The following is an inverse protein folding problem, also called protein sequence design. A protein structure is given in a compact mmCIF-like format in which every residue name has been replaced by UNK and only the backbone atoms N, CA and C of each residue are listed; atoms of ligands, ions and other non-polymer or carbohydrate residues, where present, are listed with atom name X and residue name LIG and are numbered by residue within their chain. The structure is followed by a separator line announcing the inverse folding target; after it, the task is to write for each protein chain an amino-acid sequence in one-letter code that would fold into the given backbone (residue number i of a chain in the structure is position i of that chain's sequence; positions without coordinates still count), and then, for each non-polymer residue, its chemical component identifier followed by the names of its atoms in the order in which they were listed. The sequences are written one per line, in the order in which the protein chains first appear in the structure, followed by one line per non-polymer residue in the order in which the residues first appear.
data_IF_729513639685
#
_entry.id   IF_729513639685
#
_cell.length_a   1.000
_cell.length_b   1.000
_cell.length_c   1.000
_cell.angle_alpha   90.00
_cell.angle_beta   90.00
_cell.angle_gamma   90.00
#
_symmetry.space_group_name_H-M   'P 1'
#
loop_
_entity.id
_entity.type
_entity.pdbx_description
1 polymer ?
#
# COMPACT_ATOMS: atom_id res chain seq x y z
N UNK A 1 18.27 -0.91 -1.06
CA UNK A 1 19.27 -0.51 -0.02
C UNK A 1 18.69 -1.14 1.23
N UNK A 2 19.54 -1.70 2.07
CA UNK A 2 18.88 -2.60 2.98
C UNK A 2 18.10 -2.11 4.16
N UNK A 3 17.01 -2.86 4.12
CA UNK A 3 15.93 -2.77 5.05
C UNK A 3 15.97 -4.02 5.92
N UNK A 4 14.88 -4.44 6.53
CA UNK A 4 14.65 -5.56 7.46
C UNK A 4 14.51 -5.04 8.94
N UNK A 5 15.06 -3.88 9.36
CA UNK A 5 14.81 -3.31 10.69
C UNK A 5 13.49 -2.54 10.65
N UNK A 6 12.92 -2.32 11.84
CA UNK A 6 11.64 -1.64 12.05
C UNK A 6 11.46 -0.34 11.29
N UNK A 7 12.26 0.72 11.22
CA UNK A 7 11.88 1.97 10.52
C UNK A 7 12.78 2.55 9.38
N UNK A 8 12.30 3.46 8.52
CA UNK A 8 13.09 3.96 7.37
C UNK A 8 12.82 5.40 6.91
N UNK A 9 13.90 6.02 6.43
CA UNK A 9 13.97 7.39 5.92
C UNK A 9 12.97 7.54 4.79
N UNK A 10 12.31 8.67 4.78
CA UNK A 10 11.31 8.98 3.80
C UNK A 10 11.45 10.48 3.70
N UNK A 11 11.89 10.88 2.50
CA UNK A 11 12.05 12.24 1.97
C UNK A 11 12.07 13.40 2.87
N UNK A 12 10.89 13.48 3.47
CA UNK A 12 10.45 14.52 4.37
C UNK A 12 11.14 14.47 5.74
N UNK A 13 12.13 13.60 5.88
CA UNK A 13 12.84 13.38 7.10
C UNK A 13 11.90 12.74 8.08
N UNK A 14 10.82 12.05 7.62
CA UNK A 14 9.77 11.36 8.42
C UNK A 14 10.02 9.91 8.17
N UNK A 15 9.74 9.03 9.13
CA UNK A 15 10.13 7.60 9.10
C UNK A 15 8.95 6.66 9.06
N UNK A 16 8.92 5.82 8.02
CA UNK A 16 7.89 4.82 7.80
C UNK A 16 8.33 3.55 8.49
N UNK A 17 7.47 2.74 9.13
CA UNK A 17 7.72 1.32 9.50
C UNK A 17 7.95 0.52 8.19
N UNK A 18 8.79 -0.52 8.19
CA UNK A 18 9.27 -1.21 6.98
C UNK A 18 8.36 -2.30 6.42
N UNK A 19 7.50 -2.88 7.22
CA UNK A 19 6.57 -3.94 6.85
C UNK A 19 5.20 -3.44 7.27
N UNK A 20 4.26 -3.46 6.33
CA UNK A 20 2.94 -2.92 6.60
C UNK A 20 1.83 -3.92 6.34
N UNK A 21 0.63 -3.51 6.72
CA UNK A 21 -0.61 -4.26 6.61
C UNK A 21 -1.64 -3.49 5.75
N UNK A 22 -2.54 -4.18 5.04
CA UNK A 22 -3.58 -3.63 4.17
C UNK A 22 -4.98 -4.06 4.62
N UNK A 23 -6.09 -3.45 4.14
CA UNK A 23 -7.48 -3.71 4.60
C UNK A 23 -8.48 -3.79 3.42
N UNK A 24 -9.37 -4.77 3.15
CA UNK A 24 -10.34 -4.72 2.00
C UNK A 24 -11.39 -5.85 2.02
N UNK A 25 -12.01 -6.27 0.90
CA UNK A 25 -12.94 -7.41 0.74
C UNK A 25 -12.47 -8.69 1.48
N UNK A 26 -13.39 -9.47 2.06
CA UNK A 26 -12.99 -10.39 3.14
C UNK A 26 -13.22 -11.90 2.98
N UNK A 27 -13.24 -12.54 4.15
CA UNK A 27 -13.46 -13.97 4.37
C UNK A 27 -14.92 -14.08 4.74
N UNK A 28 -15.65 -15.02 4.11
CA UNK A 28 -17.08 -15.31 4.38
C UNK A 28 -17.27 -15.60 5.89
N UNK A 29 -16.53 -16.66 6.30
CA UNK A 29 -16.43 -17.13 7.69
C UNK A 29 -15.83 -15.96 8.48
N UNK A 30 -16.47 -15.66 9.63
CA UNK A 30 -16.23 -14.49 10.49
C UNK A 30 -16.71 -13.15 9.83
N UNK A 31 -16.63 -12.95 8.49
CA UNK A 31 -17.11 -11.75 7.78
C UNK A 31 -16.53 -10.35 8.25
N UNK A 32 -17.25 -9.20 8.05
CA UNK A 32 -16.77 -7.81 8.21
C UNK A 32 -16.87 -7.06 9.56
N UNK A 33 -16.22 -7.70 10.51
CA UNK A 33 -15.98 -7.20 11.85
C UNK A 33 -14.47 -6.90 11.79
N UNK A 34 -13.96 -6.17 10.77
CA UNK A 34 -12.51 -5.90 10.55
C UNK A 34 -11.72 -5.32 11.73
N UNK A 35 -12.40 -4.50 12.53
CA UNK A 35 -11.89 -4.04 13.83
C UNK A 35 -11.03 -5.10 14.62
N UNK A 36 -11.51 -6.35 14.59
CA UNK A 36 -10.92 -7.48 15.30
C UNK A 36 -9.57 -7.94 14.74
N UNK A 37 -9.58 -7.95 13.40
CA UNK A 37 -8.42 -8.27 12.57
C UNK A 37 -7.35 -7.18 12.64
N UNK A 38 -7.72 -5.89 12.63
CA UNK A 38 -6.75 -4.85 12.90
C UNK A 38 -6.33 -4.95 14.37
N UNK A 39 -7.16 -5.42 15.30
CA UNK A 39 -6.68 -5.64 16.67
C UNK A 39 -5.67 -6.78 16.66
N UNK A 40 -5.78 -7.95 16.04
CA UNK A 40 -4.64 -8.89 16.02
C UNK A 40 -3.45 -8.46 15.15
N UNK A 41 -3.43 -7.19 14.78
CA UNK A 41 -2.35 -6.56 14.02
C UNK A 41 -1.60 -5.63 14.99
N UNK A 42 -2.11 -4.56 15.63
CA UNK A 42 -1.30 -3.73 16.55
C UNK A 42 -0.93 -4.45 17.85
N UNK A 43 -1.63 -5.50 18.21
CA UNK A 43 -1.22 -6.26 19.37
C UNK A 43 0.05 -7.08 19.05
N UNK A 44 0.60 -6.92 17.84
CA UNK A 44 1.79 -7.64 17.42
C UNK A 44 3.00 -6.84 17.04
N UNK A 45 2.85 -5.54 17.12
CA UNK A 45 3.90 -4.64 16.68
C UNK A 45 3.46 -3.80 15.49
N UNK A 46 2.53 -4.39 14.72
CA UNK A 46 2.04 -3.82 13.48
C UNK A 46 1.42 -2.46 13.77
N UNK A 47 2.18 -1.50 13.23
CA UNK A 47 1.96 -0.06 13.41
C UNK A 47 1.65 0.76 12.19
N UNK A 48 1.97 0.32 11.01
CA UNK A 48 1.69 1.05 9.77
C UNK A 48 0.53 0.33 9.13
N UNK A 49 -0.55 1.01 8.79
CA UNK A 49 -1.72 0.40 8.18
C UNK A 49 -2.05 1.15 6.88
N UNK A 50 -2.69 0.49 5.91
CA UNK A 50 -3.01 1.13 4.64
C UNK A 50 -4.46 0.87 4.30
N UNK A 51 -5.16 2.00 4.08
CA UNK A 51 -6.56 2.01 3.70
C UNK A 51 -6.81 3.07 2.61
N UNK A 52 -8.07 3.13 2.18
CA UNK A 52 -8.58 4.06 1.16
C UNK A 52 -10.06 4.38 1.42
N UNK A 53 -10.42 5.46 0.70
CA UNK A 53 -11.75 6.02 0.65
C UNK A 53 -12.71 4.95 0.11
N UNK A 54 -12.23 4.45 -1.05
CA UNK A 54 -12.89 3.45 -1.88
C UNK A 54 -13.19 2.20 -1.08
N UNK A 55 -12.25 1.35 -0.72
CA UNK A 55 -12.57 0.16 0.08
C UNK A 55 -12.62 0.48 1.57
N UNK A 56 -13.51 1.43 1.85
CA UNK A 56 -13.66 2.02 3.16
C UNK A 56 -13.77 0.94 4.20
N UNK A 57 -12.85 1.09 5.13
CA UNK A 57 -12.73 0.32 6.36
C UNK A 57 -12.62 1.36 7.50
N UNK A 58 -11.92 2.46 7.17
CA UNK A 58 -11.77 3.74 7.89
C UNK A 58 -12.55 3.89 9.17
N UNK A 59 -13.87 4.15 9.11
CA UNK A 59 -14.81 4.18 10.26
C UNK A 59 -14.59 3.06 11.32
N UNK A 60 -14.39 1.82 10.89
CA UNK A 60 -14.16 0.67 11.76
C UNK A 60 -12.69 0.23 11.83
N UNK A 61 -11.71 0.83 11.12
CA UNK A 61 -10.27 0.52 11.27
C UNK A 61 -9.63 1.61 12.15
N UNK A 62 -10.13 2.82 11.90
CA UNK A 62 -9.81 4.00 12.66
C UNK A 62 -10.08 3.68 14.11
N UNK A 63 -11.30 3.21 14.36
CA UNK A 63 -11.76 2.81 15.67
C UNK A 63 -10.84 1.76 16.26
N UNK A 64 -10.47 0.59 15.76
CA UNK A 64 -9.55 -0.29 16.49
C UNK A 64 -8.26 0.45 16.76
N UNK A 65 -7.67 1.32 15.93
CA UNK A 65 -6.45 2.05 16.30
C UNK A 65 -6.82 2.88 17.53
N UNK A 66 -7.92 3.62 17.42
CA UNK A 66 -8.56 4.41 18.46
C UNK A 66 -9.25 3.58 19.56
N UNK A 67 -8.68 2.41 19.78
CA UNK A 67 -9.03 1.64 20.94
C UNK A 67 -7.67 1.28 21.51
N UNK A 68 -6.58 1.10 20.75
CA UNK A 68 -5.34 0.72 21.37
C UNK A 68 -4.69 1.93 21.98
N UNK A 69 -5.10 3.12 21.57
CA UNK A 69 -4.73 4.36 22.25
C UNK A 69 -5.87 4.64 23.31
N UNK A 70 -6.03 3.58 24.09
CA UNK A 70 -7.01 3.45 25.14
C UNK A 70 -6.42 2.24 25.88
N UNK A 71 -6.20 1.00 25.40
CA UNK A 71 -5.57 -0.09 26.20
C UNK A 71 -4.26 0.29 26.92
N UNK A 72 -3.59 1.15 26.16
CA UNK A 72 -2.30 1.61 26.59
C UNK A 72 -1.22 0.78 25.93
N UNK A 73 -1.52 0.50 24.67
CA UNK A 73 -0.61 -0.23 23.83
C UNK A 73 0.10 0.84 22.97
N UNK A 74 -0.67 1.68 22.29
CA UNK A 74 -0.17 2.67 21.35
C UNK A 74 -0.23 3.98 22.07
N UNK A 75 0.55 4.86 21.46
CA UNK A 75 0.67 6.29 21.72
C UNK A 75 0.85 6.83 20.28
N UNK A 76 -0.14 7.46 19.64
CA UNK A 76 -0.13 8.05 18.28
C UNK A 76 1.10 8.14 17.40
N UNK A 77 2.19 8.72 17.93
CA UNK A 77 3.49 8.89 17.21
C UNK A 77 3.96 7.53 16.65
N UNK A 78 3.58 6.49 17.41
CA UNK A 78 3.74 5.09 17.14
C UNK A 78 2.72 4.62 16.10
N UNK A 79 1.87 5.37 15.36
CA UNK A 79 0.89 4.76 14.42
C UNK A 79 1.00 5.59 13.14
N UNK A 80 1.12 4.84 12.05
CA UNK A 80 1.39 5.39 10.73
C UNK A 80 0.24 4.95 9.93
N UNK A 81 -0.52 5.83 9.29
CA UNK A 81 -1.74 5.47 8.55
C UNK A 81 -1.80 5.95 7.11
N UNK A 82 -1.90 5.11 6.07
CA UNK A 82 -2.03 5.58 4.69
C UNK A 82 -3.52 5.51 4.43
N UNK A 83 -3.97 6.52 3.74
CA UNK A 83 -5.30 6.68 3.19
C UNK A 83 -5.01 7.17 1.78
N UNK A 84 -6.07 7.37 0.99
CA UNK A 84 -5.96 7.73 -0.43
C UNK A 84 -7.08 8.65 -0.90
N UNK A 85 -6.72 9.61 -1.76
CA UNK A 85 -7.61 10.61 -2.39
C UNK A 85 -8.14 9.85 -3.58
N UNK A 86 -9.43 10.05 -3.76
CA UNK A 86 -10.09 9.28 -4.76
C UNK A 86 -10.27 9.99 -6.09
N UNK A 87 -10.20 9.20 -7.16
CA UNK A 87 -10.42 9.59 -8.55
C UNK A 87 -11.51 10.61 -8.82
N UNK A 88 -12.64 10.56 -8.11
CA UNK A 88 -13.78 11.49 -8.27
C UNK A 88 -13.38 12.89 -7.73
N UNK A 89 -12.98 12.81 -6.47
CA UNK A 89 -12.42 13.92 -5.69
C UNK A 89 -11.09 14.56 -6.18
N UNK A 90 -10.63 14.15 -7.34
CA UNK A 90 -9.42 14.64 -7.97
C UNK A 90 -9.46 16.13 -8.38
N UNK A 91 -10.64 16.73 -8.57
CA UNK A 91 -10.79 18.10 -9.03
C UNK A 91 -10.24 18.99 -7.90
N UNK A 92 -9.34 19.89 -8.27
CA UNK A 92 -8.44 20.58 -7.35
C UNK A 92 -9.07 21.39 -6.21
N UNK A 93 -10.12 22.17 -6.53
CA UNK A 93 -10.76 23.06 -5.55
C UNK A 93 -11.45 22.30 -4.45
N UNK A 94 -11.52 20.98 -4.57
CA UNK A 94 -12.15 20.14 -3.55
C UNK A 94 -11.34 19.02 -2.84
N UNK A 95 -10.10 18.70 -3.24
CA UNK A 95 -9.25 17.64 -2.65
C UNK A 95 -9.48 17.44 -1.17
N UNK A 96 -9.24 18.49 -0.42
CA UNK A 96 -9.28 18.47 1.03
C UNK A 96 -10.54 17.89 1.70
N UNK A 97 -11.66 17.92 0.97
CA UNK A 97 -12.90 17.30 1.43
C UNK A 97 -12.67 15.79 1.68
N UNK A 98 -11.96 15.10 0.77
CA UNK A 98 -11.74 13.66 0.82
C UNK A 98 -10.94 13.38 2.07
N UNK A 99 -9.99 14.31 2.31
CA UNK A 99 -9.10 14.24 3.47
C UNK A 99 -10.00 14.36 4.70
N UNK A 100 -10.77 15.44 4.90
CA UNK A 100 -11.63 15.57 6.08
C UNK A 100 -12.59 14.41 6.23
N UNK A 101 -13.29 14.09 5.15
CA UNK A 101 -14.14 12.95 5.01
C UNK A 101 -13.35 11.67 5.45
N UNK A 102 -12.01 11.63 5.21
CA UNK A 102 -11.10 10.57 5.65
C UNK A 102 -10.80 10.70 7.16
N UNK A 103 -10.60 11.90 7.66
CA UNK A 103 -10.19 12.08 9.06
C UNK A 103 -11.34 12.04 10.06
N UNK A 104 -12.55 12.57 9.80
CA UNK A 104 -13.75 12.53 10.71
C UNK A 104 -14.13 11.06 10.99
N UNK A 105 -14.24 10.38 9.83
CA UNK A 105 -14.57 8.98 9.80
C UNK A 105 -13.51 8.18 10.56
N UNK A 106 -12.18 8.42 10.45
CA UNK A 106 -11.23 7.61 11.24
C UNK A 106 -11.17 7.88 12.75
N UNK A 107 -11.65 9.08 13.16
CA UNK A 107 -11.53 9.63 14.53
C UNK A 107 -10.07 9.75 14.97
N UNK A 108 -9.22 9.71 13.98
CA UNK A 108 -7.82 9.83 14.20
C UNK A 108 -7.66 11.34 14.13
N UNK A 109 -6.58 11.84 14.74
CA UNK A 109 -6.20 13.24 14.69
C UNK A 109 -5.92 13.66 13.23
N UNK A 110 -5.09 13.03 12.42
CA UNK A 110 -4.77 13.49 11.05
C UNK A 110 -4.31 12.23 10.38
N UNK A 111 -3.75 12.29 9.21
CA UNK A 111 -3.12 11.10 8.65
C UNK A 111 -1.66 11.37 8.39
N UNK A 112 -0.99 10.26 8.38
CA UNK A 112 0.44 10.18 8.21
C UNK A 112 0.89 10.24 6.73
N UNK A 113 0.11 9.67 5.85
CA UNK A 113 0.38 9.76 4.44
C UNK A 113 -0.98 9.91 3.74
N UNK A 114 -0.98 10.64 2.67
CA UNK A 114 -2.15 10.70 1.83
C UNK A 114 -1.53 10.46 0.45
N UNK A 115 -2.18 9.66 -0.39
CA UNK A 115 -1.57 9.43 -1.70
C UNK A 115 -2.57 9.54 -2.82
N UNK A 116 -1.98 9.83 -3.99
CA UNK A 116 -2.71 9.86 -5.24
C UNK A 116 -2.94 8.41 -5.63
N UNK A 117 -4.21 7.98 -5.50
CA UNK A 117 -4.66 6.62 -5.76
C UNK A 117 -4.70 6.40 -7.23
N UNK A 118 -4.99 7.36 -8.09
CA UNK A 118 -4.98 7.09 -9.54
C UNK A 118 -4.79 8.40 -10.27
N UNK A 119 -4.17 8.41 -11.44
CA UNK A 119 -4.32 9.50 -12.40
C UNK A 119 -5.76 9.50 -12.91
N UNK A 120 -6.34 8.33 -13.16
CA UNK A 120 -7.73 8.12 -13.57
C UNK A 120 -8.58 8.95 -12.59
N UNK A 121 -9.19 9.97 -13.18
CA UNK A 121 -10.09 10.92 -12.48
C UNK A 121 -11.48 10.86 -13.14
N UNK A 122 -12.54 10.75 -12.35
CA UNK A 122 -13.89 10.60 -12.87
C UNK A 122 -14.65 11.79 -12.32
N UNK A 123 -15.91 12.06 -12.60
CA UNK A 123 -16.56 13.28 -12.10
C UNK A 123 -16.91 13.13 -10.60
N UNK A 124 -17.00 14.30 -9.87
CA UNK A 124 -17.53 14.44 -8.49
C UNK A 124 -18.97 13.97 -8.27
N UNK A 125 -19.11 13.19 -7.20
CA UNK A 125 -20.41 12.69 -6.89
C UNK A 125 -20.33 11.64 -5.82
N UNK A 126 -21.57 11.11 -5.67
CA UNK A 126 -22.01 10.09 -4.70
C UNK A 126 -21.69 8.62 -5.11
N UNK A 127 -21.58 8.24 -6.41
CA UNK A 127 -21.19 6.85 -6.79
C UNK A 127 -19.74 6.95 -7.27
N UNK A 128 -18.96 6.19 -6.52
CA UNK A 128 -17.50 6.14 -6.64
C UNK A 128 -16.99 5.67 -8.03
N UNK A 129 -17.84 5.16 -8.92
CA UNK A 129 -17.45 4.74 -10.27
C UNK A 129 -18.73 5.03 -11.05
N UNK A 130 -18.88 6.25 -11.54
CA UNK A 130 -20.06 6.65 -12.33
C UNK A 130 -19.92 6.24 -13.81
N UNK A 131 -20.41 5.06 -14.25
CA UNK A 131 -20.25 4.75 -15.67
C UNK A 131 -21.32 5.59 -16.34
N UNK A 132 -20.96 6.07 -17.52
CA UNK A 132 -21.68 7.11 -18.27
C UNK A 132 -23.03 6.57 -18.74
N UNK A 133 -23.91 6.29 -17.79
CA UNK A 133 -25.10 5.43 -17.91
C UNK A 133 -24.62 3.99 -18.24
N UNK A 134 -23.54 3.81 -19.01
CA UNK A 134 -23.10 2.55 -19.62
C UNK A 134 -21.71 2.77 -20.19
N UNK A 135 -21.23 1.80 -20.97
CA UNK A 135 -19.95 1.95 -21.62
C UNK A 135 -18.81 1.90 -20.63
N UNK A 136 -18.13 3.02 -20.56
CA UNK A 136 -17.05 3.10 -19.59
C UNK A 136 -17.50 4.19 -18.58
N UNK A 137 -16.63 5.04 -18.07
CA UNK A 137 -17.06 5.98 -17.06
C UNK A 137 -16.96 7.34 -17.67
N UNK A 138 -17.78 8.13 -17.05
CA UNK A 138 -17.73 9.53 -17.31
C UNK A 138 -16.39 9.89 -16.66
N UNK A 139 -15.34 10.35 -17.36
CA UNK A 139 -14.09 10.83 -16.73
C UNK A 139 -13.95 12.34 -16.95
N UNK A 140 -13.45 13.26 -16.10
CA UNK A 140 -13.27 14.63 -16.59
C UNK A 140 -11.82 15.15 -16.46
N UNK A 141 -11.29 16.00 -17.34
CA UNK A 141 -9.89 16.44 -17.23
C UNK A 141 -9.52 17.55 -16.25
N UNK A 142 -9.09 16.92 -15.16
CA UNK A 142 -8.37 17.63 -14.14
C UNK A 142 -6.86 17.25 -14.44
N UNK A 143 -5.89 17.81 -13.72
CA UNK A 143 -4.49 17.64 -14.04
C UNK A 143 -3.82 16.98 -12.86
N UNK A 144 -2.90 16.09 -13.24
CA UNK A 144 -2.05 15.37 -12.30
C UNK A 144 -1.17 16.35 -11.47
N UNK A 145 -0.38 17.26 -12.08
CA UNK A 145 0.43 18.27 -11.35
C UNK A 145 -0.37 19.11 -10.34
N UNK A 146 -1.63 19.25 -10.76
CA UNK A 146 -2.57 20.11 -10.10
C UNK A 146 -3.14 19.48 -8.86
N UNK A 147 -3.35 18.19 -8.96
CA UNK A 147 -3.81 17.45 -7.81
C UNK A 147 -2.63 17.38 -6.86
N UNK A 148 -1.41 17.26 -7.39
CA UNK A 148 -0.23 17.27 -6.53
C UNK A 148 -0.02 18.66 -5.83
N UNK A 149 -0.23 19.80 -6.56
CA UNK A 149 -0.23 21.15 -6.00
C UNK A 149 -1.25 21.00 -4.86
N UNK A 150 -2.49 20.55 -5.17
CA UNK A 150 -3.57 20.35 -4.18
C UNK A 150 -3.36 19.27 -3.10
N UNK A 151 -2.22 18.56 -3.13
CA UNK A 151 -1.85 17.58 -2.11
C UNK A 151 -0.90 18.27 -1.13
N UNK A 152 0.18 18.88 -1.61
CA UNK A 152 1.21 19.55 -0.78
C UNK A 152 0.60 20.54 0.23
N UNK A 153 -0.37 21.30 -0.27
CA UNK A 153 -1.08 22.36 0.44
C UNK A 153 -1.51 21.86 1.79
N UNK A 154 -2.14 20.68 1.79
CA UNK A 154 -2.65 19.99 2.97
C UNK A 154 -1.59 19.58 4.03
N UNK A 155 -0.34 19.27 3.63
CA UNK A 155 0.77 18.94 4.57
C UNK A 155 1.19 20.21 5.28
N UNK A 156 1.46 21.18 4.41
CA UNK A 156 1.71 22.52 4.81
C UNK A 156 0.53 23.00 5.70
N UNK A 157 -0.71 22.49 5.47
CA UNK A 157 -1.90 22.77 6.31
C UNK A 157 -2.06 21.87 7.53
N UNK A 158 -1.06 21.09 7.91
CA UNK A 158 -1.07 20.26 9.10
C UNK A 158 -2.05 19.10 9.17
N UNK A 159 -2.82 18.91 8.07
CA UNK A 159 -3.88 17.90 8.02
C UNK A 159 -3.39 16.47 7.70
N UNK A 160 -2.26 16.25 7.06
CA UNK A 160 -1.74 14.91 6.78
C UNK A 160 -0.22 14.91 6.65
N UNK A 161 0.44 14.38 7.67
CA UNK A 161 1.90 14.37 7.89
C UNK A 161 2.89 14.27 6.72
N UNK A 162 2.49 13.71 5.58
CA UNK A 162 3.32 13.57 4.40
C UNK A 162 2.42 13.19 3.23
N UNK A 163 2.94 13.31 2.03
CA UNK A 163 2.17 13.10 0.81
C UNK A 163 2.81 12.04 -0.09
N UNK A 164 2.17 11.32 -1.02
CA UNK A 164 2.89 10.42 -1.95
C UNK A 164 2.08 10.03 -3.18
N UNK A 165 2.49 9.17 -4.11
CA UNK A 165 1.63 8.87 -5.26
C UNK A 165 1.12 7.41 -5.20
N UNK A 166 0.54 6.79 -6.24
CA UNK A 166 0.21 5.37 -6.33
C UNK A 166 -0.24 5.14 -7.75
N UNK A 167 0.13 3.95 -8.21
CA UNK A 167 -0.05 3.42 -9.56
C UNK A 167 0.45 4.36 -10.61
N UNK A 168 1.52 5.09 -10.29
CA UNK A 168 2.12 5.93 -11.30
C UNK A 168 3.26 5.10 -11.80
N UNK A 169 3.62 5.36 -13.03
CA UNK A 169 4.79 4.78 -13.65
C UNK A 169 5.63 5.98 -14.03
N UNK A 170 6.89 5.62 -14.16
CA UNK A 170 7.99 6.38 -14.70
C UNK A 170 7.63 7.60 -15.57
N UNK A 171 6.55 7.55 -16.38
CA UNK A 171 6.07 8.70 -17.13
C UNK A 171 5.15 9.62 -16.26
N UNK A 172 4.18 9.14 -15.51
CA UNK A 172 3.34 10.01 -14.70
C UNK A 172 4.21 10.46 -13.52
N UNK A 173 5.25 9.70 -13.18
CA UNK A 173 6.09 9.96 -11.99
C UNK A 173 7.02 11.18 -12.07
N UNK A 174 7.74 11.07 -13.17
CA UNK A 174 8.68 12.06 -13.67
C UNK A 174 8.02 13.42 -13.85
N UNK A 175 6.78 13.39 -14.27
CA UNK A 175 6.02 14.60 -14.49
C UNK A 175 5.79 15.28 -13.13
N UNK A 176 5.25 14.57 -12.12
CA UNK A 176 4.92 15.13 -10.77
C UNK A 176 6.00 16.03 -10.17
N UNK A 177 7.15 15.39 -10.36
CA UNK A 177 8.49 15.76 -9.96
C UNK A 177 9.27 16.73 -10.88
N UNK A 178 8.73 17.00 -12.04
CA UNK A 178 9.25 17.95 -13.03
C UNK A 178 8.41 19.25 -13.10
N UNK A 179 7.18 19.32 -12.54
CA UNK A 179 6.32 20.50 -12.72
C UNK A 179 6.89 21.80 -12.11
N UNK A 180 6.48 22.98 -12.67
CA UNK A 180 6.73 24.31 -12.11
C UNK A 180 6.53 24.32 -10.62
N UNK A 181 7.40 24.98 -9.91
CA UNK A 181 7.22 25.24 -8.48
C UNK A 181 6.76 24.17 -7.48
N UNK A 182 7.21 22.94 -7.69
CA UNK A 182 6.94 21.82 -6.79
C UNK A 182 7.47 22.20 -5.40
N UNK A 183 6.86 21.71 -4.32
CA UNK A 183 7.31 22.03 -2.95
C UNK A 183 7.67 20.78 -2.08
N UNK A 184 6.68 19.94 -1.80
CA UNK A 184 6.84 18.73 -1.00
C UNK A 184 6.94 17.63 -2.01
N UNK A 185 8.05 16.95 -2.18
CA UNK A 185 8.20 15.89 -3.19
C UNK A 185 7.62 14.57 -2.71
N UNK A 186 7.21 13.71 -3.63
CA UNK A 186 6.79 12.34 -3.38
C UNK A 186 7.62 11.42 -2.51
N UNK A 187 6.93 10.69 -1.66
CA UNK A 187 7.56 9.69 -0.84
C UNK A 187 7.38 8.30 -1.47
N UNK A 188 6.22 7.67 -1.43
CA UNK A 188 6.02 6.30 -1.87
C UNK A 188 5.29 6.27 -3.18
N UNK A 189 5.42 5.09 -3.75
CA UNK A 189 4.66 4.73 -4.93
C UNK A 189 4.21 3.29 -4.80
N UNK A 190 2.98 3.24 -4.32
CA UNK A 190 2.33 2.01 -3.92
C UNK A 190 1.87 1.34 -5.23
N UNK A 191 2.81 0.77 -5.93
CA UNK A 191 2.47 0.00 -7.10
C UNK A 191 2.47 -1.47 -6.60
N UNK A 192 2.07 -2.41 -7.44
CA UNK A 192 1.98 -3.79 -7.05
C UNK A 192 3.24 -4.43 -7.50
N UNK A 193 3.90 -5.14 -6.62
CA UNK A 193 5.13 -5.81 -6.93
C UNK A 193 5.18 -7.09 -6.09
N UNK A 194 5.95 -8.06 -6.54
CA UNK A 194 6.05 -9.39 -5.92
C UNK A 194 6.88 -10.27 -6.87
N UNK A 195 7.25 -11.52 -6.57
CA UNK A 195 8.09 -12.35 -7.47
C UNK A 195 7.78 -12.61 -8.94
N UNK A 196 6.58 -12.29 -9.39
CA UNK A 196 6.12 -12.53 -10.76
C UNK A 196 5.89 -11.25 -11.58
N UNK A 197 6.23 -10.10 -11.01
CA UNK A 197 6.07 -8.74 -11.54
C UNK A 197 6.69 -8.00 -10.34
N UNK A 198 8.03 -8.00 -10.32
CA UNK A 198 8.88 -7.42 -9.25
C UNK A 198 9.68 -6.36 -9.97
N UNK A 199 9.17 -5.13 -10.05
CA UNK A 199 9.78 -4.22 -10.98
C UNK A 199 11.17 -3.80 -10.62
N UNK A 200 12.04 -4.55 -11.27
CA UNK A 200 13.46 -4.27 -11.23
C UNK A 200 13.69 -2.86 -11.87
N UNK A 201 12.84 -2.48 -12.84
CA UNK A 201 12.91 -1.20 -13.56
C UNK A 201 12.25 -0.12 -12.75
N UNK A 202 11.35 -0.42 -11.82
CA UNK A 202 10.79 0.70 -11.07
C UNK A 202 11.73 0.92 -9.92
N UNK A 203 12.39 -0.16 -9.45
CA UNK A 203 13.31 -0.06 -8.37
C UNK A 203 14.51 0.70 -8.85
N UNK A 204 15.13 0.35 -9.96
CA UNK A 204 16.21 1.18 -10.49
C UNK A 204 15.62 2.38 -11.25
N UNK A 205 14.81 3.19 -10.52
CA UNK A 205 14.22 4.45 -10.98
C UNK A 205 13.64 5.17 -9.76
N UNK A 206 12.80 4.53 -8.94
CA UNK A 206 12.10 5.10 -7.76
C UNK A 206 13.14 5.66 -6.85
N UNK A 207 14.06 4.74 -6.65
CA UNK A 207 15.19 5.00 -5.81
C UNK A 207 16.03 6.17 -6.32
N UNK A 208 16.18 6.35 -7.62
CA UNK A 208 16.94 7.48 -8.17
C UNK A 208 16.25 8.72 -7.61
N UNK A 209 14.93 8.80 -7.51
CA UNK A 209 14.29 10.02 -7.04
C UNK A 209 13.73 9.85 -5.64
N UNK A 210 14.49 9.19 -4.79
CA UNK A 210 14.15 8.85 -3.41
C UNK A 210 12.73 8.35 -3.12
N UNK A 211 12.03 7.89 -4.15
CA UNK A 211 10.68 7.40 -4.01
C UNK A 211 10.63 5.96 -3.49
N UNK A 212 10.04 5.76 -2.32
CA UNK A 212 10.05 4.47 -1.65
C UNK A 212 8.95 3.51 -2.14
N UNK A 213 9.33 2.50 -2.92
CA UNK A 213 8.34 1.56 -3.44
C UNK A 213 7.81 0.62 -2.35
N UNK A 214 6.64 1.06 -2.00
CA UNK A 214 5.77 0.34 -1.10
C UNK A 214 5.03 -0.58 -2.07
N UNK A 215 4.74 -1.84 -1.69
CA UNK A 215 4.06 -2.78 -2.58
C UNK A 215 2.86 -3.58 -2.06
N UNK A 216 1.76 -3.68 -2.85
CA UNK A 216 0.63 -4.58 -2.50
C UNK A 216 0.67 -5.84 -3.41
N UNK A 217 0.06 -6.93 -2.89
CA UNK A 217 -0.01 -8.24 -3.57
C UNK A 217 1.34 -8.95 -3.57
N UNK A 218 2.13 -8.53 -2.60
CA UNK A 218 3.44 -9.06 -2.37
C UNK A 218 3.42 -10.61 -2.18
N UNK A 219 2.44 -11.15 -1.43
CA UNK A 219 2.29 -12.59 -1.15
C UNK A 219 1.28 -13.23 -2.14
N UNK A 220 1.03 -12.55 -3.26
CA UNK A 220 0.13 -12.98 -4.33
C UNK A 220 -1.39 -13.02 -4.13
N UNK A 221 -1.87 -12.86 -2.90
CA UNK A 221 -3.29 -12.82 -2.54
C UNK A 221 -3.92 -14.21 -2.79
N UNK A 222 -4.13 -14.64 -4.03
CA UNK A 222 -4.68 -15.93 -4.44
C UNK A 222 -6.08 -16.31 -3.93
N UNK A 223 -6.41 -16.21 -2.64
CA UNK A 223 -7.74 -16.55 -2.12
C UNK A 223 -8.78 -15.62 -2.74
N UNK A 224 -9.67 -16.28 -3.49
CA UNK A 224 -10.82 -15.71 -4.20
C UNK A 224 -10.40 -14.81 -5.36
N UNK A 225 -9.73 -13.68 -5.06
CA UNK A 225 -9.19 -12.72 -6.01
C UNK A 225 -10.09 -12.41 -7.21
N UNK A 226 -10.88 -11.35 -7.08
CA UNK A 226 -11.86 -10.91 -8.07
C UNK A 226 -11.34 -10.35 -9.40
N UNK A 227 -10.46 -11.11 -10.05
CA UNK A 227 -9.80 -10.80 -11.32
C UNK A 227 -9.25 -12.10 -11.94
N UNK A 228 -9.53 -13.26 -11.32
CA UNK A 228 -9.01 -14.53 -11.81
C UNK A 228 -9.78 -14.92 -13.07
N UNK A 229 -9.00 -15.23 -14.10
CA UNK A 229 -9.50 -15.65 -15.39
C UNK A 229 -8.62 -16.78 -15.91
N UNK A 230 -7.31 -16.56 -15.91
CA UNK A 230 -6.35 -17.54 -16.39
C UNK A 230 -6.29 -18.77 -15.48
N UNK A 231 -6.64 -19.89 -16.08
CA UNK A 231 -6.61 -21.19 -15.42
C UNK A 231 -5.14 -21.63 -15.46
N UNK A 232 -4.36 -21.09 -14.54
CA UNK A 232 -2.94 -21.39 -14.37
C UNK A 232 -2.28 -20.82 -13.09
N UNK A 233 -1.66 -19.63 -12.98
CA UNK A 233 -0.42 -19.43 -12.20
C UNK A 233 -0.52 -19.12 -10.69
N UNK A 234 -0.77 -20.06 -9.79
CA UNK A 234 -0.80 -19.73 -8.35
C UNK A 234 0.63 -19.66 -7.83
N UNK A 235 1.19 -18.44 -7.74
CA UNK A 235 2.56 -18.25 -7.26
C UNK A 235 2.91 -18.73 -5.84
N UNK A 236 2.13 -18.67 -4.76
CA UNK A 236 2.65 -19.09 -3.44
C UNK A 236 2.35 -20.58 -3.20
N UNK A 237 2.68 -21.26 -4.30
CA UNK A 237 2.50 -22.69 -4.56
C UNK A 237 3.41 -23.07 -5.74
N UNK A 238 4.23 -22.07 -6.16
CA UNK A 238 5.15 -22.13 -7.31
C UNK A 238 6.19 -23.16 -6.96
N UNK A 239 6.79 -23.80 -7.99
CA UNK A 239 7.98 -24.69 -7.87
C UNK A 239 9.22 -24.27 -7.00
N UNK A 240 9.98 -23.27 -7.53
CA UNK A 240 11.17 -22.67 -6.91
C UNK A 240 10.81 -22.18 -5.52
N UNK A 241 9.81 -21.31 -5.46
CA UNK A 241 9.31 -20.74 -4.22
C UNK A 241 8.92 -21.82 -3.22
N UNK A 242 8.40 -23.01 -3.56
CA UNK A 242 8.13 -23.98 -2.51
C UNK A 242 9.32 -24.90 -2.18
N UNK A 243 10.39 -24.77 -2.99
CA UNK A 243 11.73 -25.35 -2.74
C UNK A 243 12.57 -24.54 -1.70
N UNK A 244 12.96 -23.29 -2.05
CA UNK A 244 13.80 -22.41 -1.25
C UNK A 244 13.17 -22.26 0.13
N UNK A 245 11.86 -22.19 0.21
CA UNK A 245 11.22 -22.12 1.50
C UNK A 245 11.01 -23.54 2.06
N UNK A 246 12.04 -24.38 1.93
CA UNK A 246 12.20 -25.67 2.60
C UNK A 246 13.73 -25.71 2.84
N UNK A 247 14.50 -25.35 1.83
CA UNK A 247 15.92 -25.08 1.95
C UNK A 247 16.17 -24.08 3.10
N UNK A 248 15.20 -23.23 3.48
CA UNK A 248 15.23 -22.37 4.68
C UNK A 248 13.82 -22.65 5.17
N UNK A 249 13.62 -23.44 6.20
CA UNK A 249 12.26 -23.92 6.44
C UNK A 249 11.13 -23.02 6.94
N UNK A 250 10.08 -23.17 6.12
CA UNK A 250 8.64 -22.86 6.23
C UNK A 250 8.08 -22.10 5.02
N UNK A 251 7.06 -22.80 4.48
CA UNK A 251 6.18 -22.56 3.31
C UNK A 251 6.08 -21.09 2.78
N UNK A 252 6.05 -20.89 1.44
CA UNK A 252 6.60 -19.74 0.71
C UNK A 252 6.13 -18.31 0.89
N UNK A 253 5.27 -18.09 1.87
CA UNK A 253 4.77 -16.74 2.20
C UNK A 253 5.92 -15.89 2.77
N UNK A 254 6.61 -16.49 3.73
CA UNK A 254 7.73 -15.88 4.35
C UNK A 254 8.76 -15.67 3.31
N UNK A 255 9.14 -16.55 2.41
CA UNK A 255 10.09 -16.12 1.39
C UNK A 255 9.43 -15.01 0.54
N UNK A 256 8.14 -15.02 0.18
CA UNK A 256 7.55 -13.94 -0.67
C UNK A 256 7.75 -12.53 -0.08
N UNK A 257 7.73 -12.53 1.25
CA UNK A 257 7.96 -11.35 2.04
C UNK A 257 9.45 -11.09 1.94
N UNK A 258 10.19 -12.01 2.57
CA UNK A 258 11.63 -11.87 2.74
C UNK A 258 12.42 -11.22 1.60
N UNK A 259 12.24 -11.70 0.42
CA UNK A 259 12.85 -11.17 -0.78
C UNK A 259 12.60 -9.67 -0.89
N UNK A 260 11.33 -9.27 -0.89
CA UNK A 260 10.97 -7.89 -1.21
C UNK A 260 11.57 -6.97 -0.16
N UNK A 261 11.47 -7.40 1.11
CA UNK A 261 12.02 -6.69 2.26
C UNK A 261 13.52 -6.44 2.09
N UNK A 262 14.16 -7.56 1.70
CA UNK A 262 15.56 -7.71 1.43
C UNK A 262 15.99 -6.90 0.21
N UNK A 263 15.13 -6.58 -0.77
CA UNK A 263 15.47 -5.68 -1.90
C UNK A 263 15.47 -4.22 -1.40
N UNK A 264 14.67 -3.96 -0.36
CA UNK A 264 14.58 -2.65 0.24
C UNK A 264 13.38 -1.94 -0.30
N UNK A 265 12.27 -2.65 -0.05
CA UNK A 265 10.90 -2.34 -0.50
C UNK A 265 9.98 -2.47 0.71
N UNK A 266 8.95 -1.66 0.88
CA UNK A 266 8.09 -1.69 2.06
C UNK A 266 6.76 -2.39 1.71
N UNK A 267 6.61 -3.67 1.99
CA UNK A 267 5.45 -4.47 1.69
C UNK A 267 4.25 -4.26 2.57
N UNK A 268 3.12 -4.60 1.95
CA UNK A 268 1.83 -4.63 2.60
C UNK A 268 1.27 -6.03 2.63
N UNK A 269 0.97 -6.53 3.81
CA UNK A 269 0.36 -7.83 3.91
C UNK A 269 -1.13 -7.64 4.16
N UNK A 270 -2.06 -8.37 3.56
CA UNK A 270 -3.43 -8.31 4.08
C UNK A 270 -3.51 -9.65 4.81
N UNK A 271 -4.63 -9.86 5.49
CA UNK A 271 -4.96 -11.04 6.31
C UNK A 271 -6.31 -10.67 6.90
N UNK A 272 -6.70 -11.48 7.89
CA UNK A 272 -7.87 -11.44 8.76
C UNK A 272 -7.58 -12.63 9.65
N UNK A 273 -7.14 -13.78 9.10
CA UNK A 273 -6.77 -14.96 9.91
C UNK A 273 -5.56 -14.52 10.73
N UNK A 274 -5.69 -14.62 12.05
CA UNK A 274 -4.58 -14.49 12.99
C UNK A 274 -3.36 -15.26 12.44
N UNK A 275 -3.50 -16.57 12.27
CA UNK A 275 -2.45 -17.48 11.79
C UNK A 275 -1.52 -16.95 10.71
N UNK A 276 -2.03 -16.34 9.68
CA UNK A 276 -1.14 -15.94 8.62
C UNK A 276 -0.58 -14.52 8.85
N UNK A 277 -1.07 -13.80 9.88
CA UNK A 277 -0.46 -12.52 10.24
C UNK A 277 0.71 -12.86 11.16
N UNK A 278 0.69 -14.03 11.84
CA UNK A 278 1.73 -14.49 12.82
C UNK A 278 2.92 -15.16 12.18
N UNK A 279 2.74 -15.92 11.10
CA UNK A 279 3.88 -16.49 10.35
C UNK A 279 4.69 -15.31 9.82
N UNK A 280 4.02 -14.19 9.55
CA UNK A 280 4.69 -13.03 9.04
C UNK A 280 5.42 -12.19 10.05
N UNK A 281 5.31 -12.35 11.37
CA UNK A 281 6.21 -11.58 12.19
C UNK A 281 7.52 -12.33 12.12
N UNK A 282 7.52 -13.62 11.75
CA UNK A 282 8.77 -14.36 11.56
C UNK A 282 9.60 -13.84 10.44
N UNK A 283 9.12 -13.04 9.48
CA UNK A 283 9.90 -12.57 8.31
C UNK A 283 11.26 -11.97 8.64
N UNK A 284 11.64 -11.81 9.91
CA UNK A 284 12.94 -11.29 10.33
C UNK A 284 13.85 -12.37 10.98
N UNK A 285 13.33 -13.54 11.36
CA UNK A 285 14.07 -14.71 11.85
C UNK A 285 14.70 -15.52 10.68
N UNK A 286 14.81 -15.04 9.44
CA UNK A 286 15.29 -15.79 8.28
C UNK A 286 16.42 -15.00 7.73
N UNK A 287 16.94 -15.36 6.58
CA UNK A 287 18.10 -14.73 5.95
C UNK A 287 18.06 -15.07 4.44
N UNK A 288 18.81 -14.47 3.52
CA UNK A 288 18.67 -14.77 2.10
C UNK A 288 20.04 -14.70 1.49
N UNK A 289 20.53 -15.79 0.90
CA UNK A 289 21.83 -15.77 0.21
C UNK A 289 21.68 -15.22 -1.22
N UNK A 290 22.67 -14.54 -1.75
CA UNK A 290 22.62 -13.89 -3.07
C UNK A 290 22.37 -14.75 -4.31
N UNK A 291 22.80 -16.01 -4.22
CA UNK A 291 22.62 -16.98 -5.29
C UNK A 291 21.14 -17.17 -5.34
N UNK A 292 20.55 -17.35 -4.15
CA UNK A 292 19.14 -17.58 -4.00
C UNK A 292 18.33 -16.38 -4.38
N UNK A 293 18.67 -15.22 -3.83
CA UNK A 293 18.12 -13.94 -4.25
C UNK A 293 18.08 -14.01 -5.78
N UNK A 294 19.14 -14.27 -6.52
CA UNK A 294 19.01 -14.32 -7.96
C UNK A 294 18.15 -15.46 -8.50
N UNK A 295 18.04 -16.57 -7.76
CA UNK A 295 17.14 -17.69 -8.12
C UNK A 295 15.68 -17.30 -7.81
N UNK A 296 15.50 -16.19 -7.08
CA UNK A 296 14.21 -15.58 -6.77
C UNK A 296 14.06 -14.40 -7.67
N UNK A 297 15.09 -13.62 -7.98
CA UNK A 297 14.99 -12.43 -8.81
C UNK A 297 15.06 -12.92 -10.29
N UNK A 298 14.29 -14.01 -10.52
CA UNK A 298 14.17 -14.80 -11.72
C UNK A 298 12.71 -15.17 -11.98
N UNK A 299 11.92 -15.60 -10.98
CA UNK A 299 10.51 -16.04 -11.18
C UNK A 299 9.57 -15.22 -12.09
N UNK A 300 9.65 -13.91 -12.01
CA UNK A 300 8.89 -13.03 -12.88
C UNK A 300 8.35 -13.45 -14.27
N UNK A 301 7.08 -13.15 -14.50
CA UNK A 301 6.49 -13.30 -15.82
C UNK A 301 6.61 -11.91 -16.46
N UNK A 302 5.87 -11.08 -15.74
CA UNK A 302 5.51 -9.69 -15.86
C UNK A 302 3.97 -9.67 -15.87
N UNK A 303 3.22 -10.70 -15.35
CA UNK A 303 1.75 -10.62 -15.30
C UNK A 303 1.28 -9.90 -14.03
N UNK A 304 0.66 -8.79 -14.32
CA UNK A 304 0.01 -7.96 -13.33
C UNK A 304 -1.23 -8.73 -12.88
N UNK A 305 -1.22 -9.35 -11.72
CA UNK A 305 -2.36 -10.11 -11.22
C UNK A 305 -3.60 -9.28 -10.99
N UNK A 306 -3.46 -7.94 -10.83
CA UNK A 306 -4.52 -6.91 -10.67
C UNK A 306 -4.47 -6.15 -11.98
N UNK A 307 -5.59 -5.76 -12.51
CA UNK A 307 -5.59 -4.95 -13.73
C UNK A 307 -6.63 -3.85 -13.60
N UNK A 308 -6.24 -2.85 -14.38
CA UNK A 308 -7.06 -1.68 -14.66
C UNK A 308 -8.06 -2.25 -15.70
#
# INVERSE_FOLDING_TARGET
MDSISLRVALNDGNFIPVLGFGTTVPEKVAKDEVIKATKIAIDNGFRHFDSAYLYEVEEEVGQAIRSKIEDGTVKREDIFYTSKLWSTFHRPELVRTCLEKTLKSTQLDYVDLYIIHFPMALQPGDIFFPRDEHGKLLFETVDICDTWEAMEKCKDAGLAKSIGVSNFNCRQLERILNKPGLKYKPVCNQVECHLYLNQSKMLDYCKSKDIILVSYCTLGSSRDKTWVDQKSPVLLDDPVLCAIAKKYKQTPALVALRYQLQRGVVPLIRSFNAKRIKELTQVFEFQLASEDMKALDGLNRNFRYNNA
#
